data_IF_925709169022
#
_entry.id   IF_925709169022
#
_cell.length_a   1.000
_cell.length_b   1.000
_cell.length_c   1.000
_cell.angle_alpha   90.00
_cell.angle_beta   90.00
_cell.angle_gamma   90.00
#
_symmetry.space_group_name_H-M   'P 1'
#
loop_
_entity.id
_entity.type
_entity.pdbx_description
1 polymer ?
#
# COMPACT_ATOMS: atom_id res chain seq x y z
N UNK A 1 4.42 15.46 -8.55
CA UNK A 1 4.28 14.23 -8.25
C UNK A 1 5.58 13.58 -8.67
N UNK A 2 6.75 14.09 -8.18
CA UNK A 2 8.39 13.17 -8.29
C UNK A 2 8.57 12.36 -7.31
N UNK A 3 7.47 12.62 -6.59
CA UNK A 3 8.38 12.18 -4.69
C UNK A 3 8.01 10.93 -4.79
N UNK A 4 7.04 9.81 -5.49
CA UNK A 4 6.64 8.54 -5.19
C UNK A 4 8.28 7.04 -5.86
N UNK A 5 8.15 7.64 -7.03
CA UNK A 5 9.47 7.05 -7.43
C UNK A 5 10.50 6.70 -6.59
N UNK A 6 10.92 8.16 -6.12
CA UNK A 6 12.38 8.51 -5.35
C UNK A 6 12.60 7.09 -4.18
N UNK A 7 11.18 6.56 -3.69
CA UNK A 7 11.53 5.85 -2.42
C UNK A 7 11.57 4.31 -3.01
N UNK A 8 11.59 3.86 -4.18
CA UNK A 8 11.23 2.08 -4.83
C UNK A 8 10.05 1.71 -4.62
N UNK A 9 9.07 2.66 -4.53
CA UNK A 9 7.46 2.19 -4.59
C UNK A 9 7.00 1.59 -5.60
N UNK A 10 6.10 0.36 -6.46
CA UNK A 10 5.91 0.09 -7.53
C UNK A 10 4.85 0.71 -7.92
N UNK A 11 4.50 1.40 -8.58
CA UNK A 11 3.34 2.39 -8.84
C UNK A 11 2.27 1.55 -10.08
N UNK A 12 1.52 1.29 -9.74
CA UNK A 12 0.03 0.89 -10.80
C UNK A 12 -0.94 1.77 -10.83
N UNK A 13 -1.27 2.28 -12.21
CA UNK A 13 -2.32 3.14 -12.76
C UNK A 13 -3.32 2.08 -13.14
N UNK A 14 -4.54 3.13 -12.14
CA UNK A 14 -6.05 2.26 -12.78
C UNK A 14 -6.75 3.76 -13.15
N UNK A 15 -7.67 3.62 -14.69
CA UNK A 15 -7.91 4.32 -14.96
C UNK A 15 -10.16 4.07 -14.71
N UNK A 16 -10.14 3.21 -14.28
CA UNK A 16 -11.19 2.20 -14.39
C UNK A 16 -11.68 1.65 -12.63
N UNK A 17 -12.88 1.21 -11.88
CA UNK A 17 -13.32 0.64 -10.74
C UNK A 17 -12.83 -0.43 -11.55
N UNK A 18 -13.22 -1.38 -12.48
CA UNK A 18 -12.99 -2.52 -13.08
C UNK A 18 -11.43 -3.00 -13.63
N UNK A 19 -10.54 -2.38 -13.75
CA UNK A 19 -9.06 -1.70 -13.76
C UNK A 19 -8.67 -1.76 -12.41
N UNK A 20 -8.78 -0.69 -11.66
CA UNK A 20 -8.47 -1.00 -10.19
C UNK A 20 -8.25 -2.31 -9.38
N UNK A 21 -9.69 -2.87 -9.26
CA UNK A 21 -9.80 -4.00 -8.82
C UNK A 21 -9.17 -5.09 -9.22
N UNK A 22 -8.67 -5.38 -10.36
CA UNK A 22 -7.88 -6.19 -11.08
C UNK A 22 -6.35 -6.18 -10.37
N UNK A 23 -6.36 -4.66 -10.61
CA UNK A 23 -4.53 -4.36 -9.62
C UNK A 23 -4.04 -4.52 -8.10
N UNK A 24 -5.86 -4.04 -7.60
CA UNK A 24 -5.84 -4.76 -6.68
C UNK A 24 -5.54 -5.98 -6.25
N UNK A 25 -6.76 -6.90 -6.65
CA UNK A 25 -6.31 -8.34 -6.83
C UNK A 25 -5.05 -9.03 -6.91
N UNK A 26 -4.31 -8.36 -8.26
CA UNK A 26 -3.16 -9.47 -8.96
C UNK A 26 -2.15 -8.79 -8.26
N UNK A 27 -1.97 -7.61 -7.50
CA UNK A 27 -0.71 -7.44 -6.83
C UNK A 27 -0.12 -7.03 -5.01
N UNK A 28 -1.74 -6.47 -4.84
CA UNK A 28 -2.18 -6.39 -3.21
C UNK A 28 -1.23 -4.83 -2.65
N UNK A 29 -2.41 -3.76 -3.04
CA UNK A 29 -1.54 -2.72 -2.66
C UNK A 29 -1.77 -1.90 -1.13
N UNK A 30 -0.84 -1.21 -0.67
CA UNK A 30 -0.80 -0.77 0.80
C UNK A 30 -1.35 0.38 0.82
N UNK A 31 -1.15 1.50 -0.22
CA UNK A 31 -1.81 2.37 -0.52
C UNK A 31 -2.64 2.53 -1.70
N UNK A 32 -3.60 3.33 -1.59
CA UNK A 32 -4.57 3.42 -2.40
C UNK A 32 -5.22 5.26 -2.58
N UNK A 33 -4.80 5.78 -3.69
CA UNK A 33 -5.01 6.83 -3.50
C UNK A 33 -6.40 7.14 -5.34
N UNK A 34 -7.65 7.15 -5.02
CA UNK A 34 -8.78 7.16 -5.74
C UNK A 34 -9.50 8.96 -5.88
N UNK A 35 -9.96 8.97 -7.07
CA UNK A 35 -11.59 9.75 -7.43
C UNK A 35 -12.18 9.25 -6.37
N UNK A 36 -13.31 9.76 -6.14
CA UNK A 36 -14.57 8.85 -5.98
C UNK A 36 -15.40 8.79 -6.95
N UNK A 37 -15.54 9.55 -8.11
CA UNK A 37 -15.81 9.27 -9.14
C UNK A 37 -14.78 8.77 -10.61
N UNK A 38 -15.22 7.61 -10.52
CA UNK A 38 -14.30 7.27 -12.10
C UNK A 38 -15.18 7.03 -12.97
N UNK A 39 -14.14 6.52 -14.17
CA UNK A 39 -15.12 6.36 -15.72
C UNK A 39 -15.73 5.66 -15.82
N UNK A 40 -16.22 4.40 -15.19
CA UNK A 40 -16.99 2.88 -15.41
C UNK A 40 -17.83 2.90 -14.31
N UNK A 41 -17.56 3.58 -12.85
CA UNK A 41 -18.27 3.31 -11.86
C UNK A 41 -17.68 4.33 -10.64
N UNK A 42 -18.51 4.25 -9.54
CA UNK A 42 -17.87 4.66 -8.12
C UNK A 42 -17.08 3.97 -7.48
N UNK A 43 -15.95 4.98 -7.22
CA UNK A 43 -14.97 4.24 -6.29
C UNK A 43 -15.38 3.97 -4.99
N UNK A 44 -16.83 4.45 -3.88
CA UNK A 44 -17.20 3.66 -2.96
C UNK A 44 -16.99 2.21 -2.66
N UNK A 45 -17.11 1.13 -3.23
CA UNK A 45 -17.11 -0.10 -3.32
C UNK A 45 -15.61 -0.59 -2.67
N UNK A 46 -14.56 0.01 -3.40
CA UNK A 46 -13.55 -0.10 -3.10
C UNK A 46 -13.17 0.14 -1.31
N UNK A 47 -13.95 0.86 -0.64
CA UNK A 47 -13.98 0.83 1.20
C UNK A 47 -14.69 -0.82 1.68
N UNK A 48 -15.32 -1.61 0.81
CA UNK A 48 -15.99 -2.32 1.32
C UNK A 48 -14.89 -4.10 0.74
N UNK A 49 -13.86 -3.70 -0.75
CA UNK A 49 -13.27 -4.15 -1.11
C UNK A 49 -11.98 -4.72 -0.30
N UNK A 50 -11.46 -3.36 0.48
CA UNK A 50 -10.16 -3.21 1.06
C UNK A 50 -10.32 -3.21 2.83
N UNK A 51 -11.43 -2.91 2.95
CA UNK A 51 -11.61 -3.62 4.14
C UNK A 51 -11.01 -4.55 5.00
N UNK A 52 -10.28 -4.67 6.47
CA UNK A 52 -9.88 -5.73 6.53
C UNK A 52 -8.34 -6.12 5.49
N UNK A 53 -7.97 -5.07 4.73
CA UNK A 53 -6.18 -5.63 4.41
C UNK A 53 -5.81 -4.91 4.90
N UNK A 54 -4.59 -5.50 4.34
CA UNK A 54 -3.31 -4.46 5.26
C UNK A 54 -3.55 -3.34 4.10
N UNK A 55 -4.42 -2.14 3.86
CA UNK A 55 -4.13 -1.32 3.26
C UNK A 55 -4.82 0.13 3.79
N UNK A 56 -4.45 1.27 2.94
CA UNK A 56 -4.77 2.45 3.34
C UNK A 56 -5.64 2.87 2.05
N UNK A 57 -6.78 4.01 2.23
CA UNK A 57 -7.48 4.38 1.03
C UNK A 57 -7.58 5.92 1.69
N UNK A 58 -7.65 6.75 0.62
CA UNK A 58 -7.41 7.73 0.50
C UNK A 58 -8.39 7.89 -0.58
N UNK A 59 -9.91 9.18 -0.75
CA UNK A 59 -10.77 9.77 -1.82
C UNK A 59 -9.90 11.36 -1.84
N UNK A 60 -9.40 11.62 -3.15
CA UNK A 60 -9.34 12.91 -3.37
C UNK A 60 -10.71 13.35 -4.01
N UNK A 61 -11.67 14.72 -3.00
CA UNK A 61 -12.38 15.46 -3.64
C UNK A 61 -11.89 16.80 -3.70
N UNK A 62 -12.19 17.28 -4.91
CA UNK A 62 -11.91 18.60 -5.67
C UNK A 62 -13.40 19.68 -4.87
N UNK A 63 -12.23 20.44 -4.57
CA UNK A 63 -13.16 21.56 -3.71
C UNK A 63 -12.82 22.72 -4.19
N UNK A 64 -13.52 23.72 -4.91
CA UNK A 64 -13.17 25.08 -5.46
C UNK A 64 -11.98 25.01 -5.80
N UNK A 65 -10.69 25.94 -5.86
CA UNK A 65 -9.59 26.17 -5.68
C UNK A 65 -8.72 25.36 -5.18
N UNK A 66 -9.11 24.05 -4.45
CA UNK A 66 -7.87 23.15 -4.04
C UNK A 66 -8.62 21.80 -3.96
N UNK A 67 -8.57 20.85 -3.12
CA UNK A 67 -8.85 19.59 -3.37
C UNK A 67 -8.57 18.87 -1.36
N UNK A 68 -9.90 17.92 -1.20
CA UNK A 68 -9.43 17.18 -0.10
C UNK A 68 -9.01 15.82 0.06
N UNK A 69 -8.79 15.52 0.98
CA UNK A 69 -8.21 13.86 1.07
C UNK A 69 -9.14 13.02 1.97
N UNK A 70 -9.84 12.70 1.74
CA UNK A 70 -10.88 11.85 2.82
C UNK A 70 -10.66 10.66 2.56
N UNK A 71 -9.72 10.21 4.15
CA UNK A 71 -9.35 8.92 4.84
C UNK A 71 -10.94 8.03 4.65
N UNK A 72 -10.36 6.60 4.35
CA UNK A 72 -11.49 5.48 3.93
C UNK A 72 -11.74 4.15 4.48
N UNK A 73 -10.24 4.16 4.00
CA UNK A 73 -9.59 2.81 4.96
C UNK A 73 -8.06 3.39 5.64
N UNK A 74 -7.94 2.71 7.06
CA UNK A 74 -5.94 2.91 7.46
C UNK A 74 -6.07 1.63 7.67
N UNK A 75 -4.75 0.89 7.08
CA UNK A 75 -4.81 -0.32 7.43
C UNK A 75 -5.74 -1.50 7.61
N UNK A 76 -6.72 -1.11 6.99
CA UNK A 76 -7.49 -1.82 6.94
C UNK A 76 -8.97 -1.56 7.70
N UNK A 77 -8.73 -1.05 8.55
CA UNK A 77 -10.07 -0.61 9.06
C UNK A 77 -10.61 0.81 8.70
N UNK A 78 -12.10 0.89 8.46
CA UNK A 78 -13.02 1.39 7.89
C UNK A 78 -13.16 2.92 8.94
N UNK A 79 -12.36 3.71 8.23
CA UNK A 79 -12.82 5.37 8.70
C UNK A 79 -13.52 6.57 8.41
N UNK A 80 -14.31 5.48 7.41
CA UNK A 80 -14.92 6.47 6.44
C UNK A 80 -15.99 7.72 7.52
N UNK A 81 -15.62 8.72 7.17
CA UNK A 81 -16.45 9.76 7.79
C UNK A 81 -15.50 10.64 8.86
N UNK A 82 -14.50 10.15 8.87
CA UNK A 82 -13.29 10.74 9.82
C UNK A 82 -12.95 12.18 8.67
N UNK A 83 -12.21 12.71 9.96
CA UNK A 83 -12.01 14.81 9.11
C UNK A 83 -11.18 14.30 8.10
N UNK A 84 -11.56 15.41 6.82
CA UNK A 84 -10.85 15.80 5.60
C UNK A 84 -9.69 16.59 5.66
N UNK A 85 -8.71 15.68 5.07
CA UNK A 85 -7.33 16.40 4.95
C UNK A 85 -6.95 17.21 3.94
N UNK A 86 -6.51 18.58 4.46
CA UNK A 86 -6.19 19.69 3.46
C UNK A 86 -4.85 19.25 2.42
N UNK A 87 -4.42 19.76 1.55
CA UNK A 87 -3.76 19.52 0.63
C UNK A 87 -2.21 19.55 1.82
N UNK A 88 -2.04 20.81 1.80
CA UNK A 88 -0.71 20.45 2.60
C UNK A 88 -0.43 20.15 3.84
N UNK A 89 -1.35 19.42 4.18
CA UNK A 89 -1.66 18.37 5.46
C UNK A 89 -0.94 17.38 4.83
N UNK A 90 -1.93 16.51 4.00
CA UNK A 90 -2.01 15.48 3.24
C UNK A 90 -0.33 14.72 2.69
N UNK A 91 0.73 15.73 2.03
CA UNK A 91 1.57 15.65 2.30
C UNK A 91 2.86 15.37 2.91
N UNK A 92 2.43 15.40 4.23
CA UNK A 92 3.21 15.26 5.44
C UNK A 92 2.72 13.87 5.80
N UNK A 93 1.24 13.84 6.00
CA UNK A 93 0.68 12.05 6.01
C UNK A 93 1.31 11.41 5.12
N UNK A 94 1.24 11.90 3.61
CA UNK A 94 1.50 11.01 3.09
C UNK A 94 3.33 10.23 3.29
N UNK A 95 4.09 11.43 3.20
CA UNK A 95 5.62 11.12 3.85
C UNK A 95 5.45 10.09 4.80
N UNK A 96 4.48 10.08 5.90
CA UNK A 96 4.08 9.72 7.11
C UNK A 96 4.41 8.17 6.67
N UNK A 97 3.20 7.71 5.64
CA UNK A 97 2.71 6.81 5.68
C UNK A 97 3.85 6.09 4.67
N UNK A 98 4.29 6.47 3.74
CA UNK A 98 5.45 5.87 2.97
C UNK A 98 6.94 5.74 4.06
N UNK A 99 7.34 6.09 4.71
CA UNK A 99 8.16 6.22 5.87
C UNK A 99 7.82 4.75 6.54
N UNK A 100 6.43 4.65 7.07
CA UNK A 100 5.66 3.42 7.99
C UNK A 100 6.11 2.40 6.75
N UNK A 101 6.19 2.40 5.86
CA UNK A 101 5.35 1.31 4.85
C UNK A 101 7.26 1.26 4.65
N UNK A 102 7.98 1.72 4.42
CA UNK A 102 9.61 1.46 4.44
C UNK A 102 9.76 0.81 5.77
N UNK A 103 10.16 1.08 6.80
CA UNK A 103 10.11 0.61 7.93
C UNK A 103 9.82 -0.98 8.41
N UNK A 104 8.76 -0.66 7.77
CA UNK A 104 7.76 -2.52 8.09
C UNK A 104 7.94 -3.72 7.24
N UNK A 105 9.09 -2.57 5.90
CA UNK A 105 9.50 -3.64 4.98
C UNK A 105 11.04 -4.51 5.50
N UNK A 106 11.59 -3.86 6.29
CA UNK A 106 12.92 -4.42 6.76
C UNK A 106 12.66 -5.89 8.09
N UNK A 107 12.36 -7.13 7.37
CA UNK A 107 12.75 -8.37 8.95
C UNK A 107 13.14 -7.54 9.86
N UNK A 108 13.10 -7.93 10.82
CA UNK A 108 13.03 -8.10 12.40
C UNK A 108 14.82 -9.56 12.41
N UNK A 109 15.77 -8.87 11.86
CA UNK A 109 16.83 -10.08 11.96
C UNK A 109 17.09 -10.56 13.35
N UNK A 110 17.06 -11.61 13.62
CA UNK A 110 17.93 -12.72 14.64
C UNK A 110 17.33 -11.72 16.04
N UNK A 111 16.29 -12.24 16.90
CA UNK A 111 16.20 -12.34 18.03
C UNK A 111 16.94 -13.35 18.24
N UNK A 112 18.39 -13.57 18.46
CA UNK A 112 19.43 -14.54 19.41
C UNK A 112 18.82 -14.67 20.29
N UNK A 113 18.42 -16.05 20.90
CA UNK A 113 18.19 -16.89 21.66
C UNK A 113 19.17 -18.15 21.71
N UNK A 114 20.93 -18.14 22.08
CA UNK A 114 21.37 -19.50 22.07
C UNK A 114 21.43 -19.83 23.50
N UNK A 115 21.63 -21.30 23.61
CA UNK A 115 21.89 -22.25 24.65
C UNK A 115 20.78 -23.36 24.79
N UNK A 116 20.71 -24.66 25.34
CA UNK A 116 22.10 -25.08 24.68
C UNK A 116 21.46 -26.98 25.33
N UNK A 117 22.20 -27.79 25.14
CA UNK A 117 22.14 -29.36 25.39
C UNK A 117 20.82 -30.27 25.44
N UNK A 118 20.28 -31.20 25.05
CA UNK A 118 21.39 -32.65 24.66
C UNK A 118 20.73 -33.71 24.14
N UNK A 119 21.35 -34.36 23.14
CA UNK A 119 21.30 -35.66 22.77
C UNK A 119 20.61 -36.25 21.29
N UNK A 120 21.57 -36.32 20.26
CA UNK A 120 21.03 -37.56 19.29
C UNK A 120 20.60 -37.90 18.40
N UNK A 121 20.15 -37.50 17.14
CA UNK A 121 20.09 -38.97 16.52
C UNK A 121 20.79 -38.28 14.91
N UNK A 122 21.49 -39.04 13.97
CA UNK A 122 21.80 -39.24 12.93
C UNK A 122 20.97 -38.94 12.10
N UNK A 123 21.29 -37.54 10.90
CA UNK A 123 20.95 -37.70 9.33
C UNK A 123 22.08 -36.41 8.38
N UNK A 124 22.47 -37.09 7.83
CA UNK A 124 23.73 -36.37 6.51
C UNK A 124 22.73 -35.30 5.82
N UNK A 125 23.61 -34.83 5.10
CA UNK A 125 23.07 -33.63 4.25
C UNK A 125 22.27 -32.75 3.47
N UNK A 126 21.23 -32.21 3.69
CA UNK A 126 20.72 -31.90 1.94
C UNK A 126 21.04 -30.56 2.19
N UNK A 127 22.12 -30.43 1.29
CA UNK A 127 22.70 -29.17 0.27
C UNK A 127 21.04 -28.59 -0.48
N UNK A 128 21.27 -27.16 0.09
CA UNK A 128 20.35 -26.56 -0.62
C UNK A 128 20.84 -24.85 -0.56
N UNK A 129 21.72 -25.31 -2.05
CA UNK A 129 22.57 -23.64 -2.20
C UNK A 129 21.42 -23.14 -2.90
N UNK A 130 21.49 -21.47 -2.99
CA UNK A 130 20.81 -20.64 -3.99
C UNK A 130 19.91 -19.42 -3.34
N UNK A 131 20.43 -18.70 -2.49
CA UNK A 131 19.86 -16.97 -2.68
C UNK A 131 17.87 -17.08 -3.12
N UNK A 132 17.66 -17.23 -1.74
CA UNK A 132 16.18 -16.66 -1.94
C UNK A 132 16.65 -14.62 -1.66
N UNK A 133 16.75 -14.06 -2.59
CA UNK A 133 16.80 -12.74 -2.30
C UNK A 133 15.89 -12.32 -2.02
N UNK A 134 16.25 -11.45 -1.06
CA UNK A 134 14.79 -11.00 0.26
C UNK A 134 13.92 -10.47 -0.78
N UNK A 135 12.32 -10.50 -0.60
CA UNK A 135 11.31 -10.38 -0.81
C UNK A 135 11.61 -8.28 -1.29
N UNK A 136 11.67 -7.84 -2.45
CA UNK A 136 11.73 -6.89 -2.44
C UNK A 136 10.37 -6.38 -2.30
N UNK A 137 10.37 -5.47 -1.25
CA UNK A 137 8.69 -5.17 -0.73
C UNK A 137 8.44 -4.38 -1.53
N UNK A 138 7.60 -4.81 -2.73
CA UNK A 138 7.22 -3.92 -3.41
C UNK A 138 6.23 -2.86 -2.95
N UNK A 139 6.29 -2.12 -2.05
CA UNK A 139 5.09 -1.44 -1.55
C UNK A 139 4.18 -0.99 -2.97
N UNK A 140 2.92 -1.13 -3.29
CA UNK A 140 1.93 -0.97 -4.50
C UNK A 140 1.52 0.39 -4.22
N UNK A 141 1.78 1.51 -4.96
CA UNK A 141 1.04 1.86 -5.04
C UNK A 141 0.16 2.31 -5.80
N UNK A 142 -1.29 2.37 -5.97
CA UNK A 142 -2.84 2.22 -6.82
C UNK A 142 -3.26 4.05 -7.17
N UNK A 143 -2.57 5.03 -7.98
CA UNK A 143 -3.54 5.59 -8.52
C UNK A 143 -4.48 6.25 -9.51
N UNK A 144 -5.35 6.26 -8.92
CA UNK A 144 -6.81 5.96 -9.80
C UNK A 144 -6.94 7.69 -10.58
N UNK A 145 -6.56 8.04 -11.19
CA UNK A 145 -7.19 9.06 -12.13
C UNK A 145 -7.43 9.21 -13.70
N UNK A 146 -8.04 10.08 -14.07
CA UNK A 146 -8.94 10.55 -15.50
C UNK A 146 -7.60 11.65 -16.26
N UNK A 147 -7.06 10.67 -17.50
CA UNK A 147 -6.19 11.57 -18.18
C UNK A 147 -7.24 12.47 -18.78
N UNK A 148 -6.46 13.51 -18.63
CA UNK A 148 -6.96 14.93 -19.24
C UNK A 148 -6.70 15.05 -20.92
N UNK A 149 -7.50 14.42 -21.47
CA UNK A 149 -6.74 14.94 -22.84
C UNK A 149 -6.63 16.29 -22.97
N UNK A 150 -5.60 16.69 -23.35
CA UNK A 150 -5.47 17.87 -24.40
C UNK A 150 -4.69 17.44 -25.49
#
# INVERSE_FOLDING_TARGET
MESLQKWGFELHIATSYQEARKVLQQFGCELVLSKMRLRDASAYPLISLLAGLRTTLYFFLPVHRSCWWLPAIRQGENCWGAPAIRPGEFTRVLDKILRGMKQQSTPPLAAEVCQESDAADTAVPLTVRGAKKPPVLKVSAAVVSHEKKR
#
